data_IF_572199377445
#
_entry.id   IF_572199377445
#
_cell.length_a   1.000
_cell.length_b   1.000
_cell.length_c   1.000
_cell.angle_alpha   90.00
_cell.angle_beta   90.00
_cell.angle_gamma   90.00
#
_symmetry.space_group_name_H-M   'P 1'
#
loop_
_entity.id
_entity.type
_entity.pdbx_description
1 polymer ?
#
# COMPACT_ATOMS: atom_id res chain seq x y z
N UNK A 1 6.17 21.40 34.42
CA UNK A 1 7.10 19.92 34.45
C UNK A 1 7.66 18.97 33.71
N UNK A 2 8.49 18.02 33.88
CA UNK A 2 9.13 17.31 32.76
C UNK A 2 8.99 16.09 33.67
N UNK A 3 7.49 15.76 33.37
CA UNK A 3 7.54 13.86 33.68
C UNK A 3 8.83 12.69 33.53
N UNK A 4 9.29 11.88 34.02
CA UNK A 4 10.21 11.13 34.14
C UNK A 4 9.73 10.42 32.67
N UNK A 5 10.28 10.13 31.56
CA UNK A 5 10.01 9.38 30.58
C UNK A 5 10.65 8.02 30.58
N UNK A 6 9.92 6.87 30.69
CA UNK A 6 10.50 5.53 30.81
C UNK A 6 10.94 5.27 29.53
N UNK A 7 12.62 5.42 28.92
CA UNK A 7 13.00 5.20 27.64
C UNK A 7 12.92 3.42 27.26
N UNK A 8 12.18 2.68 28.39
CA UNK A 8 12.20 1.50 27.88
C UNK A 8 10.94 1.23 27.39
N UNK A 9 9.86 2.05 27.42
CA UNK A 9 8.37 2.44 26.98
C UNK A 9 8.46 2.89 25.29
N UNK A 10 9.51 4.09 25.27
CA UNK A 10 9.49 4.56 24.25
C UNK A 10 10.21 3.81 23.35
N UNK A 11 11.36 3.05 23.61
CA UNK A 11 11.50 2.07 22.59
C UNK A 11 10.75 0.95 22.23
N UNK A 12 10.18 0.58 22.99
CA UNK A 12 9.01 -0.98 22.65
C UNK A 12 7.84 -0.08 21.65
N UNK A 13 7.50 1.56 22.21
CA UNK A 13 6.62 2.11 21.73
C UNK A 13 7.09 2.10 19.88
N UNK A 14 8.66 2.64 19.39
CA UNK A 14 9.15 2.58 18.33
C UNK A 14 9.15 1.28 17.72
N UNK A 15 9.64 0.58 18.21
CA UNK A 15 10.01 -0.97 17.70
C UNK A 15 8.63 -1.70 16.94
N UNK A 16 7.48 -1.28 18.14
CA UNK A 16 6.08 -1.52 17.81
C UNK A 16 5.78 -0.98 16.18
N UNK A 17 5.80 0.38 15.97
CA UNK A 17 5.57 1.16 15.17
C UNK A 17 6.41 0.98 13.97
N UNK A 18 7.44 0.75 14.22
CA UNK A 18 8.35 0.46 12.94
C UNK A 18 7.89 -1.12 12.07
N UNK A 19 8.17 -2.38 12.99
CA UNK A 19 6.66 -3.31 12.93
C UNK A 19 5.76 -2.78 11.92
N UNK A 20 5.07 -2.74 12.74
CA UNK A 20 3.38 -2.08 11.68
C UNK A 20 3.78 -1.39 10.37
N UNK A 21 4.93 -0.62 10.45
CA UNK A 21 4.99 0.21 9.13
C UNK A 21 5.34 -1.38 7.81
N UNK A 22 6.88 -1.70 8.15
CA UNK A 22 6.78 -2.81 7.76
C UNK A 22 6.34 -4.31 7.21
N UNK A 23 5.17 -4.13 8.10
CA UNK A 23 4.15 -5.15 7.69
C UNK A 23 2.92 -4.75 6.95
N UNK A 24 2.59 -3.53 6.53
CA UNK A 24 1.48 -2.72 5.88
C UNK A 24 2.11 -2.75 4.79
N UNK A 25 3.88 -1.96 4.17
CA UNK A 25 4.63 -2.28 3.32
C UNK A 25 4.78 -3.24 2.61
N UNK A 26 4.91 -4.76 3.09
CA UNK A 26 5.01 -5.91 3.18
C UNK A 26 3.47 -6.63 2.21
N UNK A 27 1.93 -5.80 3.25
CA UNK A 27 1.18 -6.34 2.46
C UNK A 27 0.30 -5.67 1.29
N UNK A 28 1.21 -4.10 1.61
CA UNK A 28 0.91 -3.57 -0.15
C UNK A 28 1.87 -4.25 -1.09
N UNK A 29 3.19 -4.68 -0.86
CA UNK A 29 3.91 -5.79 -1.74
C UNK A 29 3.36 -6.96 -2.10
N UNK A 30 3.05 -7.14 -1.11
CA UNK A 30 2.88 -8.87 -1.79
C UNK A 30 1.65 -9.56 -0.50
N UNK A 31 0.69 -8.34 -0.07
CA UNK A 31 -0.78 -8.96 -0.15
C UNK A 31 -1.98 -8.77 -1.19
N UNK A 32 -1.75 -8.32 -2.18
CA UNK A 32 -2.56 -8.52 -3.31
C UNK A 32 -2.50 -9.87 -3.95
N UNK A 33 -3.57 -10.65 -3.77
CA UNK A 33 -4.73 -11.82 -3.99
C UNK A 33 -3.99 -11.84 -5.72
N UNK A 34 -3.86 -13.23 -6.12
CA UNK A 34 -3.81 -13.14 -7.53
C UNK A 34 -4.97 -12.49 -8.08
N UNK A 35 -6.26 -12.73 -8.36
CA UNK A 35 -7.54 -12.48 -8.17
C UNK A 35 -7.44 -10.67 -8.22
N UNK A 36 -6.72 -10.02 -6.95
CA UNK A 36 -6.81 -8.46 -7.48
C UNK A 36 -5.89 -8.36 -7.94
N UNK A 37 -5.18 -8.88 -8.33
CA UNK A 37 -3.67 -8.04 -9.24
C UNK A 37 -4.60 -8.07 -10.32
N UNK A 38 -5.44 -9.27 -11.08
CA UNK A 38 -5.70 -10.10 -12.49
C UNK A 38 -6.67 -8.69 -12.60
N UNK A 39 -7.54 -8.45 -11.61
CA UNK A 39 -8.89 -7.40 -11.97
C UNK A 39 -8.40 -5.84 -11.93
N UNK A 40 -7.28 -5.52 -10.88
CA UNK A 40 -6.69 -4.26 -11.18
C UNK A 40 -6.02 -4.21 -12.59
N UNK A 41 -4.99 -5.61 -13.49
CA UNK A 41 -4.87 -5.56 -14.75
C UNK A 41 -5.87 -4.98 -15.69
N UNK A 42 -6.99 -6.14 -15.59
CA UNK A 42 -8.20 -5.87 -16.13
C UNK A 42 -9.23 -4.65 -16.53
N UNK A 43 -8.65 -3.75 -15.61
CA UNK A 43 -9.50 -2.35 -15.46
C UNK A 43 -8.37 -1.54 -16.25
N UNK A 44 -7.54 -1.52 -15.93
CA UNK A 44 -6.14 -0.61 -16.72
C UNK A 44 -6.34 -0.85 -18.06
N UNK A 45 -6.15 -2.61 -18.52
CA UNK A 45 -6.45 -2.40 -20.22
C UNK A 45 -7.75 -2.28 -20.95
N UNK A 46 -8.90 -2.74 -19.90
CA UNK A 46 -10.14 -1.45 -20.45
C UNK A 46 -9.67 0.06 -20.32
N UNK A 47 -9.56 0.32 -19.55
CA UNK A 47 -8.76 2.22 -19.70
C UNK A 47 -8.10 2.36 -20.93
N UNK A 48 -7.21 1.62 -21.20
CA UNK A 48 -6.28 1.94 -22.24
C UNK A 48 -7.31 1.41 -23.62
N UNK A 49 -7.90 0.48 -23.53
CA UNK A 49 -8.51 0.14 -24.63
C UNK A 49 -9.80 1.39 -25.19
N UNK A 50 -10.03 2.20 -24.20
CA UNK A 50 -11.00 3.12 -24.10
C UNK A 50 -10.21 4.12 -24.68
N UNK A 51 -9.53 4.57 -24.32
CA UNK A 51 -8.53 5.62 -24.86
C UNK A 51 -8.24 5.68 -26.19
N UNK A 52 -7.86 4.53 -26.57
CA UNK A 52 -7.33 4.49 -27.93
C UNK A 52 -8.28 4.29 -29.26
N UNK A 53 -10.03 3.72 -28.22
CA UNK A 53 -11.06 4.00 -28.68
C UNK A 53 -11.23 5.79 -29.72
N UNK A 54 -11.50 6.13 -28.60
CA UNK A 54 -11.63 7.80 -28.56
C UNK A 54 -10.41 8.42 -29.61
N UNK A 55 -9.32 7.80 -29.78
CA UNK A 55 -7.84 8.60 -30.57
C UNK A 55 -7.89 7.83 -31.77
N UNK A 56 -8.77 7.00 -32.15
CA UNK A 56 -9.10 6.40 -33.42
C UNK A 56 -10.47 6.96 -34.12
N UNK A 57 -11.18 7.36 -33.35
CA UNK A 57 -12.89 7.60 -33.56
C UNK A 57 -12.67 9.60 -34.21
N UNK A 58 -11.42 9.96 -33.67
CA UNK A 58 -11.29 11.07 -33.59
C UNK A 58 -10.23 11.36 -35.08
#
# INVERSE_FOLDING_TARGET
>A
MTTPVNLNKARKARAKTARKQAADENAAKHGLTKTQRDLNRAKADRAVSQLDAHKRET
#
